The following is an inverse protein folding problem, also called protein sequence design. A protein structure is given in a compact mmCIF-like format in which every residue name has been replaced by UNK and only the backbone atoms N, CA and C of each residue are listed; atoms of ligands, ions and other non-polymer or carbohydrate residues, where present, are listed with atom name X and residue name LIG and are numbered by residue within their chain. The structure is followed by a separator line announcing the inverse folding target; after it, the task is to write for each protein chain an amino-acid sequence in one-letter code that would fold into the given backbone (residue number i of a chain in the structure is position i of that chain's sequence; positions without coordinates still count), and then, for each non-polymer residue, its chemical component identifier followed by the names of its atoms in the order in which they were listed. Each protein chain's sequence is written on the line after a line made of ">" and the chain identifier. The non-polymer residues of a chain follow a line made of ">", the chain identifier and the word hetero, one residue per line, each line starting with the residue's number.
data_IF_503416486872
#
_entry.id   IF_503416486872
#
_cell.length_a   1.000
_cell.length_b   1.000
_cell.length_c   1.000
_cell.angle_alpha   90.00
_cell.angle_beta   90.00
_cell.angle_gamma   90.00
#
_symmetry.space_group_name_H-M   'P 1'
#
loop_
_entity.id
_entity.type
_entity.pdbx_description
1 polymer ?
#
# COMPACT_ATOMS: atom_id res chain seq x y z
N UNK A 1 -15.29 18.71 -16.00
CA UNK A 1 -16.76 18.57 -15.03
C UNK A 1 -17.14 19.53 -14.34
N UNK A 2 -17.82 20.27 -13.75
CA UNK A 2 -17.68 21.35 -12.50
C UNK A 2 -18.18 20.23 -11.47
N UNK A 3 -17.07 20.31 -10.28
CA UNK A 3 -17.21 19.94 -9.35
C UNK A 3 -17.94 20.87 -8.45
N UNK A 4 -19.42 20.32 -7.94
CA UNK A 4 -19.88 21.15 -6.95
C UNK A 4 -19.28 21.33 -5.93
N UNK A 5 -19.02 22.52 -5.36
CA UNK A 5 -17.98 22.98 -4.56
C UNK A 5 -19.04 23.21 -3.42
N UNK A 6 -19.33 21.84 -2.66
CA UNK A 6 -20.18 22.04 -1.13
C UNK A 6 -18.67 21.82 -0.60
N UNK A 7 -18.76 22.79 0.51
CA UNK A 7 -17.62 23.29 1.36
C UNK A 7 -17.35 21.79 2.44
N UNK A 8 -16.68 21.12 2.63
CA UNK A 8 -16.17 19.79 3.14
C UNK A 8 -16.73 20.10 5.00
N UNK A 9 -17.99 19.06 4.74
CA UNK A 9 -18.38 18.94 6.36
C UNK A 9 -17.83 18.17 7.24
N UNK A 10 -17.56 18.27 8.06
CA UNK A 10 -17.06 17.25 9.35
C UNK A 10 -17.74 16.24 9.76
N UNK A 11 -17.74 14.89 10.31
CA UNK A 11 -18.41 14.04 10.70
C UNK A 11 -19.52 13.02 10.15
N UNK A 12 -20.38 12.44 10.92
CA UNK A 12 -21.09 11.33 10.43
C UNK A 12 -20.38 10.08 10.62
N UNK A 13 -21.03 8.75 10.09
CA UNK A 13 -21.08 7.25 9.77
C UNK A 13 -20.81 6.76 8.48
N UNK A 14 -20.00 6.08 7.57
CA UNK A 14 -19.94 5.88 6.91
C UNK A 14 -20.05 3.94 6.86
N UNK A 15 -21.30 3.76 5.57
CA UNK A 15 -21.26 2.20 6.11
C UNK A 15 -21.14 1.92 4.42
N UNK A 16 -20.55 0.81 4.49
CA UNK A 16 -20.62 0.34 3.27
C UNK A 16 -20.60 -1.28 3.45
N UNK A 17 -21.25 -1.89 2.14
CA UNK A 17 -21.77 -3.87 1.71
C UNK A 17 -20.20 -3.87 1.23
N UNK A 18 -19.48 -5.06 1.24
CA UNK A 18 -18.87 -5.65 1.00
C UNK A 18 -19.49 -6.51 -0.16
N UNK A 19 -18.96 -6.57 -1.34
CA UNK A 19 -19.35 -7.56 -2.68
C UNK A 19 -19.45 -9.06 -1.69
N UNK A 20 -18.34 -9.69 -0.82
CA UNK A 20 -17.69 -10.57 -0.42
C UNK A 20 -17.41 -10.97 0.68
N UNK A 21 -17.60 -11.99 1.50
CA UNK A 21 -17.08 -12.09 2.53
C UNK A 21 -16.81 -13.53 2.97
N UNK A 22 -15.79 -14.27 3.23
CA UNK A 22 -15.38 -15.50 3.91
C UNK A 22 -14.25 -15.53 5.20
N UNK A 23 -14.32 -16.74 5.89
CA UNK A 23 -13.77 -16.68 7.02
C UNK A 23 -12.46 -16.50 7.52
N UNK A 24 -11.39 -16.67 5.23
CA UNK A 24 -10.34 -16.39 5.13
C UNK A 24 -10.04 -14.65 5.05
N UNK A 25 -11.02 -13.85 5.65
CA UNK A 25 -10.48 -12.67 5.00
C UNK A 25 -9.93 -12.01 6.20
N UNK A 26 -8.87 -11.06 5.85
CA UNK A 26 -7.59 -10.65 6.64
C UNK A 26 -7.43 -8.67 6.13
N UNK A 27 -6.63 -8.57 7.34
CA UNK A 27 -5.76 -7.07 7.31
C UNK A 27 -4.88 -7.22 7.39
N UNK A 28 -4.10 -8.37 6.62
CA UNK A 28 -2.93 -8.30 6.23
C UNK A 28 -2.49 -8.06 5.27
N UNK A 29 -1.93 -7.19 4.63
CA UNK A 29 -1.71 -6.69 3.27
C UNK A 29 -1.09 -7.66 2.40
N UNK A 30 -0.11 -8.52 3.00
CA UNK A 30 0.86 -9.71 2.75
C UNK A 30 -0.04 -11.08 2.51
N UNK A 31 -1.41 -11.06 2.69
CA UNK A 31 -2.49 -12.09 2.60
C UNK A 31 -3.43 -12.06 2.02
N UNK A 32 -3.80 -10.67 1.75
CA UNK A 32 -4.90 -10.13 1.04
C UNK A 32 -5.33 -10.77 0.15
N UNK A 33 -6.54 -11.12 -0.49
CA UNK A 33 -7.12 -11.83 -1.70
C UNK A 33 -8.27 -11.50 -2.21
N UNK A 34 -9.21 -11.06 -1.41
CA UNK A 34 -10.16 -10.38 -2.29
C UNK A 34 -10.64 -9.23 -1.63
N UNK A 35 -11.22 -8.80 -3.13
CA UNK A 35 -11.48 -7.06 -2.99
C UNK A 35 -12.29 -6.69 -1.58
N UNK A 36 -13.12 -7.38 -0.66
CA UNK A 36 -13.15 -6.93 0.67
C UNK A 36 -11.56 -6.30 0.99
N UNK A 37 -10.65 -6.98 1.17
CA UNK A 37 -10.02 -7.12 1.79
C UNK A 37 -8.66 -6.31 1.22
N UNK A 38 -8.49 -5.74 0.05
CA UNK A 38 -8.17 -4.77 -0.78
C UNK A 38 -8.79 -3.48 -0.32
N UNK A 39 -9.74 -3.24 -0.17
CA UNK A 39 -10.50 -2.17 0.26
C UNK A 39 -10.20 -1.87 1.78
N UNK A 40 -10.14 -2.93 2.64
CA UNK A 40 -9.81 -2.46 4.40
C UNK A 40 -8.44 -2.29 3.97
N UNK A 41 -7.41 -3.08 3.61
CA UNK A 41 -5.86 -2.84 3.56
C UNK A 41 -5.88 -1.25 2.99
N UNK A 42 -6.45 -1.05 1.98
CA UNK A 42 -5.63 0.51 1.05
C UNK A 42 -6.83 1.28 2.09
N UNK A 43 -6.99 1.52 3.29
CA UNK A 43 -8.02 2.40 4.27
C UNK A 43 -7.47 2.38 5.30
N UNK A 44 -6.74 1.34 5.70
CA UNK A 44 -5.44 1.08 6.75
C UNK A 44 -4.04 1.50 6.77
N UNK A 45 -3.65 1.27 5.76
CA UNK A 45 -2.27 1.08 5.36
C UNK A 45 -1.67 2.14 3.72
N UNK A 46 -1.08 2.70 3.46
CA UNK A 46 -0.60 3.17 2.49
C UNK A 46 1.06 2.62 1.75
N UNK A 47 0.73 2.71 0.54
CA UNK A 47 1.71 1.91 -0.61
C UNK A 47 2.99 2.99 -0.79
N UNK A 48 3.69 2.63 -1.68
CA UNK A 48 4.65 3.41 -2.72
C UNK A 48 4.42 4.40 -3.20
N UNK A 49 3.38 3.25 -4.18
CA UNK A 49 2.73 3.75 -5.05
C UNK A 49 0.84 3.25 -5.43
N UNK A 50 0.13 3.87 -5.85
CA UNK A 50 -1.02 2.91 -5.94
C UNK A 50 -1.25 3.50 -7.45
N UNK A 51 -2.33 3.29 -7.82
CA UNK A 51 -2.85 3.26 -9.71
C UNK A 51 -4.39 3.97 -9.17
N UNK A 52 -4.52 5.14 -10.02
CA UNK A 52 -5.43 6.29 -9.97
C UNK A 52 -6.81 5.92 -10.85
N UNK A 53 -7.61 6.79 -10.89
CA UNK A 53 -9.48 6.05 -11.74
C UNK A 53 -9.25 5.86 -12.82
N UNK A 54 -8.01 6.43 -13.71
CA UNK A 54 -7.52 6.14 -15.18
C UNK A 54 -6.37 5.03 -15.36
N UNK A 55 -6.00 4.59 -14.56
CA UNK A 55 -5.13 3.53 -14.29
C UNK A 55 -3.71 3.70 -14.29
N UNK A 56 -3.78 4.98 -14.36
CA UNK A 56 -1.67 5.72 -14.40
C UNK A 56 -1.45 5.73 -12.76
N UNK A 57 -0.15 5.31 -12.99
CA UNK A 57 0.80 4.94 -11.81
C UNK A 57 0.86 6.46 -10.69
N UNK A 58 0.65 6.52 -9.82
CA UNK A 58 0.38 7.73 -8.62
C UNK A 58 2.12 7.19 -7.77
N UNK A 59 2.33 8.14 -7.00
CA UNK A 59 3.34 8.63 -6.01
C UNK A 59 2.47 8.65 -4.50
N UNK A 60 2.40 7.65 -3.81
CA UNK A 60 1.71 7.65 -2.48
C UNK A 60 3.31 7.99 -1.09
N UNK A 61 3.10 6.89 -1.12
CA UNK A 61 4.66 6.85 0.23
C UNK A 61 6.09 7.14 -0.34
N UNK A 62 5.82 6.66 -1.88
CA UNK A 62 7.25 7.42 -2.51
C UNK A 62 6.85 8.91 -2.99
N UNK A 63 8.39 9.71 -2.83
CA UNK A 63 7.93 11.20 -3.37
C UNK A 63 8.60 11.10 -5.12
N UNK A 64 9.46 9.83 -4.89
CA UNK A 64 10.07 9.49 -6.56
C UNK A 64 10.79 8.32 -7.09
N UNK A 65 10.63 7.73 -8.03
CA UNK A 65 11.72 6.94 -8.28
C UNK A 65 12.77 7.06 -9.25
N UNK A 66 14.22 6.76 -9.24
CA UNK A 66 14.73 6.83 -9.79
C UNK A 66 15.76 5.63 -10.26
N UNK A 67 15.97 5.46 -11.77
CA UNK A 67 17.27 4.58 -12.00
C UNK A 67 17.26 4.46 -13.26
N UNK A 68 18.91 3.77 -13.91
CA UNK A 68 19.52 3.99 -14.65
C UNK A 68 19.73 2.64 -15.63
N UNK A 69 19.42 1.42 -14.96
CA UNK A 69 19.14 0.66 -15.87
C UNK A 69 17.78 -0.48 -15.47
N UNK A 70 16.88 0.01 -15.39
CA UNK A 70 15.44 -0.58 -14.40
C UNK A 70 15.67 -2.07 -14.17
N UNK A 71 16.60 -2.09 -13.29
CA UNK A 71 17.12 -2.96 -12.41
C UNK A 71 17.32 -2.76 -10.76
N UNK A 72 18.22 -1.14 -10.84
CA UNK A 72 18.64 -0.98 -9.26
C UNK A 72 17.48 0.35 -9.28
N UNK A 73 16.57 0.28 -8.35
CA UNK A 73 15.74 1.56 -8.41
C UNK A 73 15.99 1.99 -6.67
N UNK A 74 16.28 3.33 -7.37
CA UNK A 74 16.18 4.19 -6.31
C UNK A 74 14.95 4.91 -5.65
N UNK A 75 14.32 4.82 -4.10
CA UNK A 75 13.01 5.35 -4.01
C UNK A 75 13.51 6.32 -2.94
N UNK A 76 12.86 7.64 -3.33
CA UNK A 76 12.74 8.66 -1.99
C UNK A 76 11.55 8.48 -1.89
N UNK A 77 11.30 8.40 -0.48
CA UNK A 77 10.15 8.83 0.90
C UNK A 77 9.63 9.88 0.67
N UNK A 78 8.46 9.95 1.10
CA UNK A 78 7.82 11.38 1.56
C UNK A 78 8.45 11.89 3.17
N UNK A 79 8.58 13.04 3.60
CA UNK A 79 8.78 13.30 4.91
C UNK A 79 7.73 13.52 5.29
N UNK A 80 7.46 13.04 7.05
CA UNK A 80 6.54 13.86 8.16
C UNK A 80 5.70 12.84 8.20
N UNK A 81 5.86 11.39 7.41
CA UNK A 81 4.88 10.53 7.40
C UNK A 81 4.95 9.70 8.72
N UNK A 82 3.42 9.74 9.18
CA UNK A 82 3.91 8.20 11.28
C UNK A 82 3.01 7.44 10.77
N UNK A 83 2.97 6.31 11.64
CA UNK A 83 2.12 5.02 11.85
C UNK A 83 0.90 5.74 12.84
N UNK A 84 -0.18 4.97 12.75
CA UNK A 84 -0.86 5.27 13.98
C UNK A 84 -0.82 5.39 15.50
N UNK A 85 0.83 4.68 15.74
CA UNK A 85 1.15 4.79 16.89
C UNK A 85 1.91 6.13 17.22
N UNK A 86 2.57 7.18 16.03
CA UNK A 86 2.78 8.02 16.29
C UNK A 86 4.50 7.99 15.77
N UNK A 87 4.83 7.03 15.57
CA UNK A 87 6.40 6.51 14.97
C UNK A 87 6.71 7.34 13.51
N UNK A 88 7.64 7.60 13.21
CA UNK A 88 8.42 7.64 11.47
C UNK A 88 8.37 6.53 10.97
N UNK A 89 7.97 6.50 9.72
CA UNK A 89 7.87 6.15 8.70
C UNK A 89 9.50 6.11 8.35
N UNK A 90 10.58 4.93 8.43
CA UNK A 90 11.53 4.93 8.08
C UNK A 90 11.78 3.94 6.34
N UNK A 91 13.00 4.18 5.74
CA UNK A 91 13.37 2.65 4.76
C UNK A 91 13.36 1.37 5.14
N UNK A 92 13.83 1.60 6.41
CA UNK A 92 13.64 0.27 7.15
C UNK A 92 12.37 -0.70 7.44
N UNK A 93 11.35 0.09 7.59
CA UNK A 93 9.84 -0.31 7.53
C UNK A 93 9.56 -0.54 6.15
N UNK A 94 9.69 -0.24 4.91
CA UNK A 94 9.58 -0.28 3.97
C UNK A 94 10.30 -1.56 3.22
N UNK A 95 11.81 -1.77 3.74
CA UNK A 95 12.62 -2.93 3.41
C UNK A 95 11.75 -4.03 4.40
N UNK A 96 11.71 -3.83 5.53
CA UNK A 96 10.97 -4.92 6.61
C UNK A 96 9.57 -5.42 5.62
N UNK A 97 8.92 -4.66 5.13
CA UNK A 97 7.45 -5.03 4.51
C UNK A 97 7.92 -5.84 3.54
N UNK A 98 8.56 -5.38 2.15
CA UNK A 98 8.84 -5.82 1.13
C UNK A 98 9.95 -7.24 1.32
N UNK A 99 10.62 -7.62 2.23
CA UNK A 99 10.82 -8.63 2.85
C UNK A 99 10.06 -9.47 3.66
N UNK A 100 8.91 -9.39 3.92
CA UNK A 100 7.93 -9.93 4.78
C UNK A 100 7.02 -11.10 3.49
N UNK A 101 6.99 -10.26 2.54
CA UNK A 101 6.50 -11.07 1.81
C UNK A 101 7.70 -12.50 0.82
N UNK A 102 8.60 -11.82 1.20
CA UNK A 102 9.40 -13.40 0.99
C UNK A 102 9.85 -14.48 2.08
N UNK A 103 9.16 -14.29 3.32
CA UNK A 103 9.07 -15.23 4.14
C UNK A 103 7.86 -16.11 4.04
N UNK A 104 8.68 -17.75 3.86
CA UNK A 104 7.60 -18.76 4.26
C UNK A 104 6.90 -18.65 4.66
N UNK A 105 6.93 -18.58 6.08
CA UNK A 105 5.82 -18.51 7.08
C UNK A 105 5.07 -17.53 7.30
N UNK A 106 4.73 -16.19 6.55
CA UNK A 106 3.98 -15.54 5.82
C UNK A 106 2.83 -15.99 4.93
N UNK A 107 3.06 -16.73 4.58
CA UNK A 107 2.51 -17.48 3.25
C UNK A 107 2.22 -16.37 2.30
N UNK A 108 2.82 -15.46 2.26
CA UNK A 108 2.39 -14.54 0.82
C UNK A 108 1.78 -14.70 -0.41
N UNK A 109 0.67 -14.04 -0.66
CA UNK A 109 0.09 -14.12 -2.18
C UNK A 109 1.08 -13.77 -3.36
N UNK A 110 1.70 -12.78 -3.00
CA UNK A 110 2.75 -12.06 -3.87
C UNK A 110 4.03 -12.85 -4.18
N UNK A 111 4.61 -14.05 -2.87
CA UNK A 111 5.62 -14.20 -2.74
C UNK A 111 6.50 -14.39 -4.11
N UNK A 112 6.23 -14.83 -5.20
CA UNK A 112 6.50 -15.06 -6.61
C UNK A 112 7.10 -13.73 -7.23
N UNK A 113 6.32 -12.63 -7.12
CA UNK A 113 6.94 -11.18 -7.36
C UNK A 113 7.51 -11.13 -6.60
N UNK A 114 7.89 -10.93 -4.82
CA UNK A 114 8.96 -10.34 -4.41
C UNK A 114 10.10 -11.09 -4.85
N UNK A 115 9.60 -12.07 -5.06
CA UNK A 115 10.96 -13.23 -5.07
C UNK A 115 12.15 -12.20 -6.27
N UNK A 116 11.20 -11.59 -7.20
CA UNK A 116 12.70 -10.80 -8.29
C UNK A 116 13.24 -9.58 -7.89
N UNK A 117 12.53 -9.32 -6.50
CA UNK A 117 13.56 -7.89 -5.51
C UNK A 117 14.60 -8.89 -4.89
N UNK A 118 15.91 -9.05 -5.71
CA UNK A 118 16.78 -9.91 -5.56
C UNK A 118 18.07 -9.35 -4.12
N UNK A 119 17.51 -8.05 -3.75
CA UNK A 119 18.53 -7.22 -2.89
C UNK A 119 17.31 -6.29 -2.81
N UNK A 120 18.03 -5.44 -1.46
CA UNK A 120 17.43 -4.38 -0.66
C UNK A 120 18.86 -3.20 -0.18
N UNK A 121 19.29 -2.35 -0.79
CA UNK A 121 20.36 -1.64 0.17
C UNK A 121 19.99 -0.32 0.62
#
# INVERSE_FOLDING_TARGET
>A
SQAVAAEPVSGGSFKAAGWSSSTADTLDPAKASLSTDYVRCCSLYNRLTFLDKDGVTQMELAESFDSKDAKTWTVKLRKGVTFHDGKDLTADDVVYSLKRHLDKAVGSKVAKIAAQMTGFK
#
